data_IF_153788597203
#
_entry.id   IF_153788597203
#
_cell.length_a   1.000
_cell.length_b   1.000
_cell.length_c   1.000
_cell.angle_alpha   90.00
_cell.angle_beta   90.00
_cell.angle_gamma   90.00
#
_symmetry.space_group_name_H-M   'P 1'
#
loop_
_entity.id
_entity.type
_entity.pdbx_description
1 polymer ?
#
# COMPACT_ATOMS: atom_id res chain seq x y z
N UNK A 1 -4.77 -16.27 -0.97
CA UNK A 1 -6.27 -16.66 -1.66
C UNK A 1 -5.83 -16.84 -2.90
N UNK A 2 -6.75 -18.12 -3.72
CA UNK A 2 -7.26 -18.08 -4.69
C UNK A 2 -8.00 -19.54 -4.99
N UNK A 3 -9.40 -19.57 -5.86
CA UNK A 3 -8.86 -20.17 -7.11
C UNK A 3 -9.55 -19.23 -8.02
N UNK A 4 -10.30 -18.16 -8.14
CA UNK A 4 -11.04 -17.66 -9.00
C UNK A 4 -10.62 -15.86 -9.01
N UNK A 5 -10.26 -15.10 -8.13
CA UNK A 5 -9.49 -14.17 -8.00
C UNK A 5 -8.57 -13.21 -7.01
N UNK A 6 -8.04 -12.42 -7.63
CA UNK A 6 -6.64 -12.23 -7.22
C UNK A 6 -6.96 -10.91 -6.32
N UNK A 7 -6.41 -10.13 -5.47
CA UNK A 7 -6.37 -9.55 -4.66
C UNK A 7 -7.40 -8.93 -3.75
N UNK A 8 -7.65 -8.03 -3.17
CA UNK A 8 -8.72 -7.10 -2.81
C UNK A 8 -8.54 -5.62 -2.99
N UNK A 9 -10.21 -5.03 -2.96
CA UNK A 9 -10.35 -3.55 -3.20
C UNK A 9 -10.33 -2.71 -1.45
N UNK A 10 -9.33 -1.62 -1.71
CA UNK A 10 -8.91 -0.90 -0.81
C UNK A 10 -10.03 -0.22 0.12
N UNK A 11 -11.25 -0.34 -0.81
CA UNK A 11 -12.50 0.34 0.25
C UNK A 11 -13.20 -0.45 0.93
N UNK A 12 -12.93 -1.91 0.58
CA UNK A 12 -13.81 -2.73 1.70
C UNK A 12 -12.51 -2.88 2.67
N UNK A 13 -12.24 -2.23 3.34
CA UNK A 13 -10.44 -2.44 3.99
C UNK A 13 -10.83 -3.08 5.18
N UNK A 14 -9.62 -4.40 4.81
CA UNK A 14 -9.42 -5.55 5.64
C UNK A 14 -8.40 -5.68 6.56
N UNK A 15 -8.25 -5.41 7.62
CA UNK A 15 -7.17 -5.44 8.64
C UNK A 15 -6.24 -6.66 8.81
N UNK A 16 -7.14 -7.67 8.76
CA UNK A 16 -7.19 -8.96 8.62
C UNK A 16 -5.94 -9.54 7.71
N UNK A 17 -5.71 -8.88 6.85
CA UNK A 17 -4.69 -9.20 5.47
C UNK A 17 -3.17 -8.47 6.25
N UNK A 18 -2.43 -9.70 6.08
CA UNK A 18 -1.04 -9.75 7.12
C UNK A 18 -0.51 -8.95 5.48
N UNK A 19 -0.45 -9.31 4.25
CA UNK A 19 0.12 -9.04 2.60
C UNK A 19 -0.79 -7.92 1.97
N UNK A 20 -1.28 -6.52 2.52
CA UNK A 20 -2.30 -6.12 2.40
C UNK A 20 -1.15 -5.01 0.77
N UNK A 21 -0.38 -4.51 1.03
CA UNK A 21 0.57 -3.53 -0.13
C UNK A 21 0.40 -4.71 -1.24
N UNK A 22 0.34 -6.18 -1.01
CA UNK A 22 0.25 -6.79 -2.66
C UNK A 22 -1.09 -7.19 -3.12
N UNK A 23 -1.96 -6.89 -1.92
CA UNK A 23 -3.10 -7.66 -2.28
C UNK A 23 -4.00 -6.18 -2.42
N UNK A 24 -3.73 -5.15 -2.12
CA UNK A 24 -5.01 -3.75 -2.64
C UNK A 24 -3.78 -3.06 -4.10
N UNK A 25 -2.36 -3.22 -4.19
CA UNK A 25 -1.78 -2.29 -5.31
C UNK A 25 -1.05 -3.63 -5.88
N UNK A 26 -0.38 -4.39 -5.55
CA UNK A 26 0.26 -5.13 -6.24
C UNK A 26 1.90 -4.47 -6.72
N UNK A 27 2.08 -5.10 -7.98
CA UNK A 27 3.17 -3.68 -8.80
C UNK A 27 3.15 -2.56 -8.19
N UNK A 28 2.48 -2.26 -8.00
CA UNK A 28 1.95 -0.72 -8.25
C UNK A 28 2.72 0.28 -6.90
N UNK A 29 2.42 -0.98 -5.71
CA UNK A 29 2.63 -0.38 -4.27
C UNK A 29 3.57 0.64 -4.70
N UNK A 30 5.00 0.19 -5.28
CA UNK A 30 6.54 1.19 -5.20
C UNK A 30 6.48 2.03 -5.80
N UNK A 31 5.63 2.04 -6.94
CA UNK A 31 5.02 3.34 -7.86
C UNK A 31 4.58 4.37 -6.33
N UNK A 32 3.78 4.16 -5.98
CA UNK A 32 2.63 4.71 -5.17
C UNK A 32 3.34 5.04 -3.56
N UNK A 33 4.77 4.39 -2.91
CA UNK A 33 5.64 4.96 -2.06
C UNK A 33 6.39 6.10 -2.68
N UNK A 34 7.03 6.21 -3.76
CA UNK A 34 7.50 6.86 -5.03
C UNK A 34 6.63 8.13 -4.62
N UNK A 35 5.40 8.36 -5.07
CA UNK A 35 4.43 9.51 -4.98
C UNK A 35 4.17 10.25 -3.98
N UNK A 36 3.81 9.51 -2.47
CA UNK A 36 4.05 9.27 -1.13
C UNK A 36 4.88 10.13 -0.85
N UNK A 37 6.49 9.65 -1.54
CA UNK A 37 7.28 10.75 -0.97
C UNK A 37 7.51 12.12 -1.71
N UNK A 38 6.81 12.22 -2.81
CA UNK A 38 6.90 13.43 -3.53
C UNK A 38 6.05 14.55 -2.84
N UNK A 39 4.56 13.87 -2.48
CA UNK A 39 3.89 14.91 -1.98
C UNK A 39 3.50 14.45 -0.25
N UNK A 40 3.70 13.62 0.36
CA UNK A 40 3.87 13.82 2.07
C UNK A 40 5.00 12.87 2.27
N UNK A 41 6.23 13.51 2.52
CA UNK A 41 7.46 13.05 2.69
C UNK A 41 7.48 12.21 4.57
N UNK A 42 6.90 13.54 5.11
CA UNK A 42 6.99 13.02 6.55
C UNK A 42 6.04 12.29 6.67
N UNK A 43 4.92 11.61 6.09
CA UNK A 43 3.72 10.97 6.23
C UNK A 43 3.06 11.41 7.37
N UNK A 44 2.44 12.33 6.96
CA UNK A 44 1.56 12.86 7.85
C UNK A 44 0.25 12.13 7.96
N UNK A 45 -0.38 12.32 6.97
CA UNK A 45 -1.45 11.25 6.23
C UNK A 45 -1.37 9.37 6.70
N UNK A 46 -0.80 9.27 7.85
CA UNK A 46 -0.60 7.90 8.33
C UNK A 46 -1.87 6.98 8.73
N UNK A 47 -2.00 5.91 8.33
CA UNK A 47 -3.23 4.74 9.55
C UNK A 47 -2.80 3.59 9.64
N UNK A 48 -2.95 2.27 9.57
CA UNK A 48 -3.01 1.08 9.51
C UNK A 48 -2.14 0.63 8.63
N UNK A 49 -2.94 0.67 7.60
CA UNK A 49 -2.85 -0.17 6.23
C UNK A 49 -2.42 1.09 4.80
N UNK A 50 -1.98 2.01 5.76
CA UNK A 50 -1.52 3.07 4.86
C UNK A 50 0.02 3.37 3.70
N UNK A 51 0.44 3.43 2.59
CA UNK A 51 1.54 3.26 1.93
C UNK A 51 2.32 4.58 2.35
N UNK A 52 3.53 3.54 2.88
CA UNK A 52 4.85 4.63 3.44
C UNK A 52 5.57 5.32 2.47
N UNK A 53 5.85 6.61 2.38
CA UNK A 53 6.67 7.47 1.55
C UNK A 53 8.49 6.00 1.31
N UNK A 54 8.50 5.78 0.33
CA UNK A 54 9.82 5.49 0.13
C UNK A 54 11.06 6.07 0.79
N UNK A 55 11.82 5.53 1.22
CA UNK A 55 13.38 5.90 2.00
C UNK A 55 13.96 7.01 1.27
N UNK A 56 14.87 7.53 1.43
CA UNK A 56 15.69 8.08 0.52
C UNK A 56 17.15 7.84 0.92
N UNK A 57 17.15 5.96 1.05
CA UNK A 57 18.34 4.96 0.95
C UNK A 57 18.27 3.87 0.83
N UNK A 58 18.19 3.65 -0.84
CA UNK A 58 18.21 2.59 -1.18
C UNK A 58 18.62 2.75 -2.55
#
# INVERSE_FOLDING_TARGET
MFPFTWGNYVNGTDLCIEDWPRAYYGRNFNLLTQVKAKYDSENVFRFSQSIPPTSECD
#
